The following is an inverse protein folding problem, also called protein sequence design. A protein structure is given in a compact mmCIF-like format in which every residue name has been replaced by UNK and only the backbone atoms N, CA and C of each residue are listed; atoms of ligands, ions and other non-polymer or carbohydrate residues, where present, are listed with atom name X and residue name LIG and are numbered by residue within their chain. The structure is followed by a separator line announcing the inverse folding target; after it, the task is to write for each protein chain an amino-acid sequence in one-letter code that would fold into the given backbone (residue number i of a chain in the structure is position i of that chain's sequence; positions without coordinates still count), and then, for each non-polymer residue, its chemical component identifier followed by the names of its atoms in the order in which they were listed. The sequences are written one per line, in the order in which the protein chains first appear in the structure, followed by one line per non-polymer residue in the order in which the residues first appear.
data_IF_714923870993
#
_entry.id   IF_714923870993
#
_cell.length_a   1.000
_cell.length_b   1.000
_cell.length_c   1.000
_cell.angle_alpha   90.00
_cell.angle_beta   90.00
_cell.angle_gamma   90.00
#
_symmetry.space_group_name_H-M   'P 1'
#
loop_
_entity.id
_entity.type
_entity.pdbx_description
1 polymer ?
#
# COMPACT_ATOMS: atom_id res chain seq x y z
N UNK A 1 -24.99 3.13 -10.68
CA UNK A 1 -24.27 4.15 -10.30
C UNK A 1 -23.63 4.06 -8.54
N UNK A 2 -22.87 3.77 -8.02
CA UNK A 2 -22.33 3.65 -6.70
C UNK A 2 -22.59 5.57 -6.28
N UNK A 3 -23.39 5.49 -5.82
CA UNK A 3 -23.65 6.56 -5.10
C UNK A 3 -22.10 7.47 -4.11
N UNK A 4 -22.14 8.57 -4.08
CA UNK A 4 -20.76 9.40 -3.59
C UNK A 4 -20.67 8.93 -2.45
N UNK A 5 -21.65 8.23 -1.52
CA UNK A 5 -21.10 7.51 -0.42
C UNK A 5 -20.44 6.41 0.21
N UNK A 6 -20.07 6.03 -1.37
CA UNK A 6 -19.03 4.19 -1.33
C UNK A 6 -17.92 4.30 -1.97
N UNK A 7 -16.87 5.66 -2.20
CA UNK A 7 -15.28 5.78 -2.45
C UNK A 7 -14.85 5.69 -1.17
N UNK A 8 -14.10 4.80 -1.17
CA UNK A 8 -12.85 4.87 -0.26
C UNK A 8 -12.24 6.02 -0.07
N UNK A 9 -11.35 6.57 1.02
CA UNK A 9 -10.96 7.49 1.33
C UNK A 9 -9.58 7.17 2.46
N UNK A 10 -10.04 6.39 3.12
CA UNK A 10 -9.01 5.47 3.90
C UNK A 10 -8.50 4.45 3.39
N UNK A 11 -7.23 3.79 4.09
CA UNK A 11 -6.41 2.30 3.63
C UNK A 11 -6.04 1.88 4.73
N UNK A 12 -5.89 0.42 5.16
CA UNK A 12 -5.16 -0.20 5.89
C UNK A 12 -3.84 -0.79 4.97
N UNK A 13 -2.70 -0.94 5.96
CA UNK A 13 -1.71 -0.75 5.09
C UNK A 13 -0.62 -1.56 5.77
N UNK A 14 0.63 -2.71 5.27
CA UNK A 14 1.67 -2.60 5.55
C UNK A 14 2.72 -1.86 5.25
N UNK A 15 3.32 -0.37 5.60
CA UNK A 15 4.45 0.22 5.03
C UNK A 15 5.89 -0.98 4.73
N UNK A 16 6.44 -0.56 3.59
CA UNK A 16 7.43 -1.06 3.20
C UNK A 16 8.75 -0.18 3.85
N UNK A 17 9.30 -0.50 4.46
CA UNK A 17 10.72 -0.06 5.49
C UNK A 17 12.08 -0.55 5.55
N UNK A 18 11.89 -2.01 4.47
CA UNK A 18 13.63 -2.03 4.01
C UNK A 18 13.98 -1.42 3.56
N UNK A 19 15.10 -0.83 3.70
CA UNK A 19 16.04 0.32 2.81
C UNK A 19 17.16 -0.14 1.62
N UNK A 20 16.79 -1.31 1.68
CA UNK A 20 17.15 -2.03 0.28
C UNK A 20 15.87 -2.35 -1.14
N UNK A 21 15.10 -2.44 0.17
CA UNK A 21 13.57 -2.54 -0.77
C UNK A 21 13.69 -0.67 -1.41
N UNK A 22 13.36 -0.16 -0.63
CA UNK A 22 13.48 1.44 -0.93
C UNK A 22 13.98 2.03 -2.15
N UNK A 23 15.33 1.29 -1.61
CA UNK A 23 16.43 2.11 -2.76
C UNK A 23 16.39 1.01 -4.66
N UNK A 24 15.90 0.31 -4.26
CA UNK A 24 16.01 -0.63 -5.72
C UNK A 24 14.64 -0.55 -5.86
N UNK A 25 13.53 0.17 -5.61
CA UNK A 25 12.63 0.96 -6.25
C UNK A 25 12.75 2.52 -6.63
N UNK A 26 13.49 2.95 -5.88
CA UNK A 26 14.20 4.40 -6.16
C UNK A 26 14.98 4.44 -7.31
N UNK A 27 15.92 3.50 -7.48
CA UNK A 27 16.76 3.45 -8.57
C UNK A 27 15.92 2.76 -10.17
N UNK A 28 14.68 2.25 -10.11
CA UNK A 28 13.78 2.03 -11.31
C UNK A 28 13.11 2.89 -11.61
N UNK A 29 12.27 3.92 -10.48
CA UNK A 29 11.57 4.82 -10.75
C UNK A 29 12.52 6.08 -11.25
N UNK A 30 14.04 6.02 -10.97
CA UNK A 30 14.98 7.35 -11.55
C UNK A 30 15.27 7.06 -12.92
N UNK A 31 15.48 5.87 -13.10
CA UNK A 31 15.88 5.19 -14.59
C UNK A 31 15.08 5.69 -15.39
N UNK A 32 13.49 5.48 -15.34
CA UNK A 32 12.28 5.63 -15.80
C UNK A 32 12.24 7.01 -15.98
N UNK A 33 12.40 7.79 -14.74
CA UNK A 33 12.04 9.49 -15.23
C UNK A 33 13.20 10.29 -15.58
N UNK A 34 14.20 9.32 -15.96
CA UNK A 34 15.71 10.39 -16.77
C UNK A 34 14.88 9.86 -18.31
N UNK A 35 14.13 8.79 -18.81
CA UNK A 35 13.97 8.27 -19.62
C UNK A 35 12.66 9.06 -20.24
N UNK A 36 11.41 9.32 -19.60
CA UNK A 36 10.77 9.86 -19.65
C UNK A 36 9.62 10.94 -18.44
N UNK A 37 10.82 12.07 -18.30
CA UNK A 37 10.72 12.82 -17.13
C UNK A 37 8.87 13.36 -16.92
N UNK A 38 8.34 13.54 -17.73
CA UNK A 38 6.86 13.65 -17.64
C UNK A 38 6.28 12.86 -16.87
N UNK A 39 6.73 11.57 -16.19
CA UNK A 39 6.21 10.92 -15.25
C UNK A 39 6.52 10.92 -13.87
N UNK A 40 7.48 12.12 -13.27
CA UNK A 40 8.07 12.64 -12.55
C UNK A 40 6.71 12.56 -11.34
N UNK A 41 5.96 13.42 -11.61
CA UNK A 41 5.04 13.92 -10.64
C UNK A 41 3.80 12.86 -10.60
N UNK A 42 4.09 11.79 -10.96
CA UNK A 42 3.12 11.09 -10.79
C UNK A 42 3.96 9.18 -9.93
N UNK A 43 5.22 9.92 -9.80
CA UNK A 43 6.01 8.50 -8.89
C UNK A 43 5.95 9.20 -7.41
N UNK A 44 5.53 7.24 -6.80
CA UNK A 44 5.65 7.35 -5.17
C UNK A 44 7.01 7.59 -5.09
N UNK A 45 7.41 8.64 -4.14
CA UNK A 45 8.42 8.61 -3.57
C UNK A 45 8.43 6.73 -2.09
N UNK A 46 10.05 6.29 -2.15
CA UNK A 46 10.37 5.62 -1.23
C UNK A 46 9.79 5.39 0.00
N UNK A 47 9.61 6.91 0.37
CA UNK A 47 8.36 6.49 1.89
C UNK A 47 7.17 6.26 2.10
N UNK A 48 6.30 6.30 0.47
CA UNK A 48 5.28 6.00 0.27
C UNK A 48 5.10 4.59 -0.12
N UNK A 49 5.83 3.68 -0.06
CA UNK A 49 5.45 2.50 -0.79
C UNK A 49 4.83 1.38 0.02
N UNK A 50 3.99 0.83 0.19
CA UNK A 50 3.19 0.11 1.18
C UNK A 50 2.37 -0.79 0.32
N UNK A 51 1.90 -1.90 1.12
CA UNK A 51 0.80 -2.92 0.53
C UNK A 51 -0.21 -2.55 0.97
N UNK A 52 -1.44 -2.28 0.50
CA UNK A 52 -2.95 -2.21 0.97
C UNK A 52 -3.09 -3.80 1.44
N UNK A 53 -4.09 -3.83 3.00
CA UNK A 53 -4.78 -4.65 3.09
C UNK A 53 -6.43 -5.14 2.73
N UNK A 54 -6.86 -3.27 3.16
CA UNK A 54 -7.94 -3.22 2.83
C UNK A 54 -8.38 -1.84 2.57
N UNK A 55 -9.45 -1.30 2.14
CA UNK A 55 -10.07 -0.12 1.87
C UNK A 55 -11.30 0.42 2.76
N UNK A 56 -10.87 1.87 3.29
CA UNK A 56 -12.43 2.04 3.86
C UNK A 56 -12.32 3.54 3.67
N UNK A 57 -14.54 3.57 3.88
CA UNK A 57 -15.27 4.88 3.14
C UNK A 57 -15.40 5.42 5.16
N UNK A 58 -14.38 6.65 4.90
CA UNK A 58 -14.87 7.27 6.80
C UNK A 58 -15.42 8.87 6.27
N UNK A 59 -16.69 8.85 6.86
CA UNK A 59 -16.96 10.64 6.13
C UNK A 59 -16.49 11.34 7.05
N UNK A 60 -16.33 11.40 8.24
CA UNK A 60 -16.56 12.09 9.16
C UNK A 60 -14.97 11.54 10.55
N UNK A 61 -15.15 12.61 11.70
CA UNK A 61 -14.10 12.34 12.75
C UNK A 61 -14.44 11.46 13.34
N UNK A 62 -16.09 11.17 13.35
CA UNK A 62 -16.17 10.27 14.38
C UNK A 62 -15.37 8.63 13.58
N UNK A 63 -16.09 8.48 12.22
CA UNK A 63 -16.00 7.60 11.78
C UNK A 63 -14.04 7.22 11.58
N UNK A 64 -13.98 8.00 11.56
CA UNK A 64 -11.88 7.89 12.13
C UNK A 64 -11.88 7.39 13.29
N UNK A 65 -11.99 7.79 14.49
CA UNK A 65 -12.02 7.98 15.27
C UNK A 65 -11.93 5.89 16.01
N UNK A 66 -13.17 5.64 15.27
CA UNK A 66 -13.61 4.48 15.19
C UNK A 66 -12.99 3.51 14.82
N UNK A 67 -12.56 4.27 13.42
CA UNK A 67 -11.40 3.04 13.38
C UNK A 67 -10.29 2.50 13.38
N UNK A 68 -9.74 4.35 13.82
CA UNK A 68 -8.72 3.87 14.60
C UNK A 68 -8.68 3.14 15.93
N UNK A 69 -9.60 2.97 16.88
CA UNK A 69 -10.27 2.23 17.75
C UNK A 69 -10.28 0.81 17.51
N UNK A 70 -10.63 0.84 16.60
CA UNK A 70 -10.72 -0.62 16.44
C UNK A 70 -9.31 -1.51 15.85
N UNK A 71 -8.78 -0.57 14.97
CA UNK A 71 -6.87 -0.74 14.50
C UNK A 71 -6.41 -1.11 15.84
N UNK A 72 -6.82 -0.43 17.01
CA UNK A 72 -6.02 -0.79 18.31
C UNK A 72 -6.28 -1.68 19.01
N UNK A 73 -7.97 -2.18 19.00
CA UNK A 73 -8.45 -3.22 20.08
C UNK A 73 -7.97 -4.42 19.01
N UNK A 74 -7.82 -4.10 17.66
CA UNK A 74 -7.46 -5.71 17.05
C UNK A 74 -5.65 -5.78 17.52
N UNK A 75 -4.84 -5.19 18.36
CA UNK A 75 -3.44 -5.26 18.24
C UNK A 75 -3.01 -6.96 18.66
N UNK A 76 -3.54 -7.11 19.90
CA UNK A 76 -3.44 -8.41 20.05
C UNK A 76 -3.48 -10.00 19.25
N UNK A 77 -4.83 -9.61 18.96
CA UNK A 77 -5.01 -10.72 17.91
C UNK A 77 -4.53 -11.03 16.92
N UNK A 78 -4.12 -9.26 15.91
CA UNK A 78 -2.92 -9.07 15.17
C UNK A 78 -1.98 -9.77 15.04
N UNK A 79 -1.33 -9.33 16.59
CA UNK A 79 0.11 -10.03 17.18
C UNK A 79 0.34 -10.90 17.12
N UNK A 80 -0.98 -12.06 17.21
CA UNK A 80 -0.77 -13.70 17.46
C UNK A 80 -1.45 -14.10 16.15
N UNK A 81 -1.62 -13.49 15.13
CA UNK A 81 -1.91 -13.74 13.92
C UNK A 81 -0.84 -13.74 12.81
N UNK A 82 0.32 -12.89 13.24
CA UNK A 82 1.16 -12.61 12.41
C UNK A 82 1.66 -13.34 11.61
N UNK A 83 2.09 -13.13 10.16
CA UNK A 83 2.47 -14.03 9.22
C UNK A 83 3.86 -14.47 9.90
N UNK A 84 4.38 -15.53 9.55
CA UNK A 84 5.60 -16.05 9.94
C UNK A 84 6.77 -16.23 8.52
N UNK A 85 5.77 -16.10 7.78
CA UNK A 85 6.22 -15.81 5.89
C UNK A 85 6.83 -14.74 6.18
N UNK A 86 7.89 -14.24 5.10
CA UNK A 86 8.31 -12.80 3.94
C UNK A 86 7.41 -12.84 3.04
N UNK A 87 7.25 -11.53 3.26
CA UNK A 87 6.47 -10.70 1.74
C UNK A 87 7.36 -10.40 0.47
N UNK A 88 7.55 -11.21 0.07
CA UNK A 88 8.67 -10.82 -0.99
C UNK A 88 8.17 -9.73 -2.39
N UNK A 89 8.92 -8.94 -2.40
CA UNK A 89 8.58 -7.88 -3.54
C UNK A 89 9.36 -8.13 -4.83
N UNK A 90 8.63 -8.17 -5.57
CA UNK A 90 9.41 -8.87 -7.49
C UNK A 90 8.52 -8.37 -8.64
N UNK A 91 9.01 -8.21 -9.46
CA UNK A 91 8.72 -7.71 -11.09
C UNK A 91 7.54 -6.47 -10.92
N UNK A 92 8.04 -5.79 -12.24
CA UNK A 92 6.98 -4.62 -12.18
C UNK A 92 6.25 -5.08 -13.50
N UNK A 93 4.65 -4.75 -13.50
CA UNK A 93 3.77 -4.74 -14.24
C UNK A 93 2.55 -3.92 -14.07
N UNK A 94 1.82 -3.68 -14.58
CA UNK A 94 1.04 -2.46 -14.86
C UNK A 94 -1.03 -2.79 -14.78
N UNK A 95 -1.62 -1.59 -14.33
CA UNK A 95 -3.13 -1.48 -14.52
C UNK A 95 -2.99 -0.45 -15.54
N UNK A 96 -3.76 -1.10 -16.53
CA UNK A 96 -3.92 -0.28 -17.88
C UNK A 96 -3.37 0.74 -18.02
N UNK A 97 -2.09 0.13 -18.30
CA UNK A 97 -0.57 0.80 -18.26
C UNK A 97 -0.58 2.24 -17.95
N UNK A 98 -1.74 2.64 -16.55
CA UNK A 98 -1.42 4.07 -15.83
C UNK A 98 -1.11 3.67 -14.67
N UNK A 99 -1.11 2.73 -13.69
CA UNK A 99 -0.41 2.07 -12.69
C UNK A 99 0.58 1.29 -12.51
N UNK A 100 2.12 1.71 -12.47
CA UNK A 100 2.76 0.83 -12.22
C UNK A 100 2.72 -0.18 -10.34
N UNK A 101 3.21 -1.25 -10.38
CA UNK A 101 2.89 -1.92 -9.52
C UNK A 101 4.03 -2.81 -9.17
N UNK A 102 4.79 -2.95 -8.25
CA UNK A 102 5.54 -4.49 -7.93
C UNK A 102 4.38 -5.22 -7.37
N UNK A 103 4.93 -6.77 -7.81
CA UNK A 103 3.73 -7.94 -7.16
C UNK A 103 4.63 -8.06 -5.75
N UNK A 104 3.59 -8.78 -5.47
CA UNK A 104 3.72 -9.25 -3.99
C UNK A 104 3.42 -10.60 -4.30
N UNK A 105 4.46 -10.93 -3.59
CA UNK A 105 4.80 -13.22 -3.50
C UNK A 105 4.74 -12.75 -2.01
N UNK A 106 3.49 -13.62 -1.19
CA UNK A 106 3.02 -14.18 0.17
C UNK A 106 2.60 -15.16 0.28
N UNK A 107 2.07 -15.54 1.44
CA UNK A 107 2.09 -17.11 1.75
C UNK A 107 0.52 -17.25 2.46
N UNK A 108 -0.61 -18.14 2.94
CA UNK A 108 -1.50 -18.04 3.24
C UNK A 108 -1.36 -17.43 4.57
N UNK A 109 -0.31 -17.56 5.13
CA UNK A 109 -0.50 -16.91 6.49
C UNK A 109 -0.97 -14.97 6.15
N UNK A 110 -0.19 -14.66 5.93
CA UNK A 110 -0.67 -13.34 4.92
C UNK A 110 -1.73 -12.84 4.90
N UNK A 111 -2.49 -13.56 3.91
CA UNK A 111 -3.86 -13.45 3.87
C UNK A 111 -5.25 -13.65 5.20
N UNK A 112 -4.63 -14.89 5.56
CA UNK A 112 -5.42 -14.89 7.07
C UNK A 112 -5.48 -14.11 7.53
N UNK A 113 -3.99 -12.85 7.66
CA UNK A 113 -3.55 -12.05 8.41
C UNK A 113 -4.77 -10.71 8.34
N UNK A 114 -4.46 -10.23 7.35
CA UNK A 114 -5.58 -9.55 6.42
C UNK A 114 -6.92 -9.95 6.54
N UNK A 115 -7.18 -10.99 6.26
CA UNK A 115 -8.57 -11.30 6.84
C UNK A 115 -9.07 -11.49 8.03
N UNK A 116 -8.18 -11.32 9.01
CA UNK A 116 -8.19 -11.45 10.32
C UNK A 116 -8.61 -9.55 10.76
N UNK A 117 -7.54 -8.62 10.10
CA UNK A 117 -7.90 -7.32 10.59
C UNK A 117 -9.10 -7.13 9.55
N UNK A 118 -9.60 -7.07 8.40
CA UNK A 118 -10.39 -6.96 8.29
C UNK A 118 -12.23 -7.10 9.00
N UNK A 119 -11.85 -8.47 9.34
CA UNK A 119 -13.11 -8.85 10.26
C UNK A 119 -12.97 -8.25 11.69
N UNK A 120 -11.90 -7.75 12.35
CA UNK A 120 -12.01 -7.07 13.29
C UNK A 120 -12.60 -5.23 12.88
N UNK A 121 -12.11 -5.06 11.94
CA UNK A 121 -12.58 -3.57 11.35
C UNK A 121 -14.38 -4.03 11.28
N UNK A 122 -14.41 -5.06 10.56
CA UNK A 122 -16.33 -4.96 10.35
C UNK A 122 -16.63 -5.09 11.71
N UNK A 123 -16.27 -5.92 12.44
CA UNK A 123 -17.06 -6.25 13.55
C UNK A 123 -17.29 -5.17 14.69
N UNK A 124 -16.52 -3.85 14.73
CA UNK A 124 -16.74 -2.68 14.90
C UNK A 124 -17.45 -1.74 14.43
N UNK A 125 -17.80 -1.64 13.08
CA UNK A 125 -18.21 -1.02 12.11
C UNK A 125 -18.27 -0.24 11.28
N UNK A 126 -17.06 -0.48 10.79
CA UNK A 126 -15.35 0.29 9.99
C UNK A 126 -16.10 -0.39 8.34
N UNK A 127 -16.93 0.90 8.06
CA UNK A 127 -17.41 1.10 6.43
C UNK A 127 -16.11 -0.15 5.21
N UNK A 128 -15.44 -1.10 5.31
CA UNK A 128 -14.61 -1.72 5.05
C UNK A 128 -15.25 -2.26 3.59
N UNK A 129 -14.68 -1.29 2.29
CA UNK A 129 -14.71 -1.49 0.88
C UNK A 129 -14.51 -2.75 0.23
N UNK A 130 -15.35 -3.66 -0.47
CA UNK A 130 -15.22 -5.02 -0.90
C UNK A 130 -15.60 -5.29 -2.36
N UNK A 131 -14.50 -3.83 -3.26
CA UNK A 131 -15.13 -4.58 -4.37
C UNK A 131 -14.19 -5.17 -5.77
N UNK A 132 -12.73 -5.50 -4.87
CA UNK A 132 -12.18 -6.63 -5.78
C UNK A 132 -11.30 -7.81 -4.62
N UNK A 133 -11.26 -8.67 -5.34
CA UNK A 133 -10.48 -9.98 -4.77
C UNK A 133 -9.37 -9.43 -4.10
N UNK A 134 -8.87 -9.97 -3.12
CA UNK A 134 -7.73 -9.47 -2.68
C UNK A 134 -6.36 -9.42 -3.22
N UNK A 135 -5.60 -9.06 -4.11
CA UNK A 135 -4.42 -8.90 -4.83
C UNK A 135 -3.44 -8.03 -3.91
N UNK A 136 -2.21 -8.28 -3.44
CA UNK A 136 -1.68 -7.63 -2.53
C UNK A 136 -0.36 -7.09 -3.98
N UNK A 137 -0.16 -5.72 -3.59
CA UNK A 137 0.69 -5.09 -4.65
C UNK A 137 1.31 -3.72 -4.18
N UNK A 138 2.46 -3.62 -4.87
CA UNK A 138 3.17 -2.14 -3.77
C UNK A 138 3.06 -1.58 -5.16
N UNK A 139 1.96 -0.03 -5.38
CA UNK A 139 2.41 1.14 -6.24
C UNK A 139 3.36 1.77 -6.22
N UNK A 140 3.86 1.81 -7.26
CA UNK A 140 5.30 2.58 -7.30
C UNK A 140 4.87 4.15 -8.10
N UNK A 141 3.58 3.62 -8.91
CA UNK A 141 3.44 4.70 -9.78
C UNK A 141 2.11 5.38 -10.02
N UNK A 142 1.42 6.12 -10.30
CA UNK A 142 0.05 6.56 -10.14
C UNK A 142 -0.64 7.39 -11.43
N UNK A 143 -0.65 7.19 -12.61
CA UNK A 143 -0.88 8.69 -13.39
C UNK A 143 -2.66 8.42 -13.34
N UNK A 144 -3.00 9.52 -12.17
CA UNK A 144 -4.38 10.17 -12.16
C UNK A 144 -4.71 11.01 -13.23
N UNK A 145 -6.11 10.16 -13.81
CA UNK A 145 -6.55 10.75 -15.12
C UNK A 145 -6.90 12.56 -15.25
N UNK A 146 -7.22 12.98 -13.89
CA UNK A 146 -7.18 14.39 -14.03
C UNK A 146 -6.15 14.94 -14.07
N UNK A 147 -4.51 14.45 -13.46
CA UNK A 147 -3.44 15.35 -13.57
C UNK A 147 -2.85 14.76 -14.62
N UNK A 148 -3.26 13.83 -15.24
CA UNK A 148 -2.77 13.16 -16.29
C UNK A 148 -3.34 14.21 -17.87
N UNK A 149 -4.88 14.74 -18.23
CA UNK A 149 -4.65 15.83 -18.47
C UNK A 149 -4.34 17.27 -18.47
N UNK A 150 -4.34 17.86 -17.62
CA UNK A 150 -3.63 18.70 -16.91
C UNK A 150 -2.25 18.58 -17.91
N UNK A 151 -1.17 17.94 -17.33
CA UNK A 151 -0.15 17.58 -18.36
C UNK A 151 0.49 17.05 -19.28
N UNK A 152 -1.02 16.58 -19.93
CA UNK A 152 -0.87 16.41 -21.83
C UNK A 152 -0.23 15.00 -21.56
N UNK A 153 -0.16 13.81 -20.04
CA UNK A 153 0.47 13.05 -20.23
C UNK A 153 -0.23 11.54 -20.06
N UNK A 154 -0.15 10.55 -20.82
CA UNK A 154 -0.68 9.04 -21.23
C UNK A 154 -0.06 7.92 -20.85
N UNK A 155 -0.64 6.83 -21.32
CA UNK A 155 -0.33 5.53 -20.57
C UNK A 155 1.42 5.35 -20.57
N UNK A 156 2.02 4.62 -19.77
CA UNK A 156 3.31 4.21 -19.61
C UNK A 156 3.50 2.99 -21.34
N UNK A 157 4.69 3.94 -21.42
CA UNK A 157 5.19 2.51 -22.73
C UNK A 157 6.04 1.41 -22.05
N UNK A 158 5.41 0.60 -22.39
CA UNK A 158 5.96 -0.92 -21.74
C UNK A 158 7.51 -1.47 -21.94
N UNK A 159 8.17 -0.46 -22.90
CA UNK A 159 9.86 -0.55 -22.25
C UNK A 159 10.44 -0.25 -21.63
N UNK A 160 9.73 0.86 -20.44
CA UNK A 160 10.10 1.41 -19.32
C UNK A 160 9.91 0.49 -18.08
N UNK A 161 9.30 -0.60 -18.58
CA UNK A 161 9.04 -1.89 -17.51
C UNK A 161 9.51 -3.38 -17.90
N UNK A 162 9.71 -3.36 -19.14
CA UNK A 162 10.10 -4.50 -19.58
C UNK A 162 11.24 -5.35 -19.18
N UNK A 163 12.67 -4.41 -18.90
CA UNK A 163 13.35 -4.87 -17.81
C UNK A 163 13.10 -5.45 -16.60
N UNK A 164 12.21 -5.19 -15.98
CA UNK A 164 11.97 -5.25 -14.17
C UNK A 164 11.12 -6.44 -14.07
N UNK A 165 9.99 -6.97 -15.11
CA UNK A 165 9.18 -7.69 -14.75
C UNK A 165 9.67 -8.96 -14.05
N UNK A 166 11.29 -9.27 -14.05
CA UNK A 166 11.39 -10.70 -12.95
C UNK A 166 12.25 -10.12 -11.79
N UNK A 167 12.54 -8.65 -11.89
CA UNK A 167 13.39 -8.01 -10.49
C UNK A 167 13.30 -8.48 -9.79
N UNK A 168 14.28 -9.11 -8.67
CA UNK A 168 13.71 -8.59 -6.87
C UNK A 168 14.25 -7.35 -6.50
N UNK A 169 12.99 -7.06 -6.00
CA UNK A 169 13.27 -5.96 -5.37
C UNK A 169 13.43 -6.33 -3.30
N UNK A 170 13.34 -7.57 -2.97
CA UNK A 170 14.02 -7.74 -1.65
C UNK A 170 12.55 -8.41 -0.96
N UNK A 171 12.81 -8.22 0.72
CA UNK A 171 11.88 -9.22 1.40
C UNK A 171 11.72 -8.66 2.58
N UNK A 172 10.51 -8.57 3.21
CA UNK A 172 9.67 -7.82 4.33
C UNK A 172 8.77 -8.93 5.42
N UNK A 173 8.65 -8.93 6.79
CA UNK A 173 8.15 -9.37 7.87
C UNK A 173 6.81 -7.84 7.50
N UNK A 174 5.80 -8.85 8.28
CA UNK A 174 4.61 -7.99 8.38
C UNK A 174 4.80 -7.07 9.98
N UNK A 175 5.76 -5.72 10.55
CA UNK A 175 5.99 -5.27 11.47
C UNK A 175 5.12 -4.10 11.64
N UNK A 176 4.16 -3.37 10.54
CA UNK A 176 3.23 -2.51 11.67
C UNK A 176 1.67 -2.79 10.44
N UNK A 177 0.71 -2.38 11.13
CA UNK A 177 -0.52 -2.02 10.15
C UNK A 177 -0.72 -0.45 10.38
N UNK A 178 -0.84 0.04 9.67
CA UNK A 178 -1.10 1.88 9.32
C UNK A 178 -2.88 2.44 8.78
N UNK A 179 -3.27 3.02 9.66
CA UNK A 179 -4.84 3.41 9.37
C UNK A 179 -4.33 4.72 8.34
N UNK A 180 -4.43 4.85 7.24
CA UNK A 180 -3.72 6.00 6.12
C UNK A 180 -4.92 6.66 5.48
N UNK A 181 -5.02 8.23 5.37
CA UNK A 181 -5.59 8.85 4.77
C UNK A 181 -5.26 8.89 2.90
N UNK A 182 -5.97 8.55 2.33
CA UNK A 182 -6.05 8.75 0.75
C UNK A 182 -5.72 10.09 0.45
N UNK A 183 -4.80 10.99 -0.27
CA UNK A 183 -4.26 11.93 -1.07
C UNK A 183 -2.72 12.11 -1.57
N UNK A 184 -2.37 13.81 -0.89
CA UNK A 184 -1.18 14.12 -1.29
C UNK A 184 -0.96 14.61 0.28
N UNK A 185 -1.55 14.94 1.12
CA UNK A 185 -1.24 15.36 2.95
C UNK A 185 -0.08 14.13 3.35
N UNK A 186 1.20 14.42 3.45
CA UNK A 186 2.20 13.57 3.53
C UNK A 186 2.41 14.07 5.77
N UNK A 187 2.58 13.26 6.35
CA UNK A 187 3.64 12.99 7.14
C UNK A 187 5.04 13.76 7.26
N UNK A 188 5.52 14.11 8.63
CA UNK A 188 7.34 14.86 8.24
C UNK A 188 8.09 13.57 7.63
N UNK A 189 7.66 12.22 7.77
CA UNK A 189 8.77 11.30 7.42
C UNK A 189 8.14 11.22 5.72
N UNK A 190 7.87 11.97 5.09
CA UNK A 190 7.03 11.28 3.83
C UNK A 190 5.98 10.85 3.57
N UNK A 191 5.11 9.56 4.69
CA UNK A 191 4.93 8.64 4.58
C UNK A 191 3.25 9.22 4.58
N UNK A 192 1.86 8.73 4.64
CA UNK A 192 0.81 9.18 4.24
C UNK A 192 0.56 10.25 5.59
N UNK A 193 -0.54 10.69 6.07
CA UNK A 193 -0.90 11.08 7.18
C UNK A 193 -1.87 9.47 7.86
N UNK A 194 -1.29 9.23 8.87
CA UNK A 194 -1.85 8.28 9.79
C UNK A 194 -2.78 8.58 11.00
N UNK A 195 -3.79 8.29 11.09
CA UNK A 195 -4.78 8.50 12.38
C UNK A 195 -3.92 8.01 13.09
N UNK A 196 -3.63 6.89 12.98
CA UNK A 196 -3.31 5.60 14.02
C UNK A 196 -2.67 4.04 13.09
N UNK A 197 -1.93 3.73 14.04
CA UNK A 197 -0.54 2.55 13.62
C UNK A 197 -0.51 1.67 14.81
N UNK A 198 -0.12 0.80 14.52
CA UNK A 198 0.34 -0.73 15.59
C UNK A 198 1.56 -1.19 15.14
N UNK A 199 2.73 -0.79 15.87
CA UNK A 199 3.87 -1.18 15.52
C UNK A 199 3.99 -2.83 16.37
N UNK A 200 3.92 -3.91 16.04
CA UNK A 200 4.44 -5.46 16.42
C UNK A 200 5.72 -5.84 17.34
N UNK A 201 5.66 -6.63 17.88
CA UNK A 201 7.04 -6.18 18.84
C UNK A 201 7.50 -7.92 17.70
N UNK A 202 8.53 -7.72 16.98
CA UNK A 202 9.04 -8.91 16.58
C UNK A 202 9.71 -9.44 18.39
N UNK A 203 9.51 -10.95 18.46
CA UNK A 203 10.12 -11.63 18.96
C UNK A 203 11.46 -11.98 17.94
N UNK A 204 12.73 -11.37 18.53
CA UNK A 204 14.11 -11.17 17.31
C UNK A 204 14.40 -12.04 18.71
N UNK A 205 14.90 -13.66 18.58
CA UNK A 205 15.40 -15.02 18.96
C UNK A 205 16.67 -14.46 18.32
N UNK A 206 17.41 -13.98 19.08
CA UNK A 206 19.12 -14.04 18.67
C UNK A 206 19.33 -15.46 19.19
N UNK A 207 19.85 -15.99 17.62
CA UNK A 207 20.80 -17.22 17.69
C UNK A 207 21.66 -17.03 17.16
#
# INVERSE_FOLDING_TARGET
MASKSDRSNYFFCVRLTNPAIRREIKDALDWMVDKEPKFADFCYTPEMIHVTLCEACLQDEEDIALAAKALKDAETILQESLPSSLLTIKGITTFNDLIMIADVEYENDFRKFAEVLKEQLKLKGVKVVERHEFRPHVTILKVNTMRARKAKVGKLNSWLYVNLKDKLFGQQSVNSVHLCKMGYERREDGFYNTPAEIIFRTNVTND
#
